data_IF_536031053068
#
_entry.id   IF_536031053068
#
_cell.length_a   1.000
_cell.length_b   1.000
_cell.length_c   1.000
_cell.angle_alpha   90.00
_cell.angle_beta   90.00
_cell.angle_gamma   90.00
#
_symmetry.space_group_name_H-M   'P 1'
#
loop_
_entity.id
_entity.type
_entity.pdbx_description
1 polymer ?
#
# COMPACT_ATOMS: atom_id res chain seq x y z
N UNK A 1 6.71 -42.74 25.60
CA UNK A 1 7.00 -40.88 26.29
C UNK A 1 6.07 -40.92 27.60
N UNK A 2 7.02 -40.12 28.36
CA UNK A 2 6.39 -39.67 29.82
C UNK A 2 5.25 -38.99 29.44
N UNK A 3 4.26 -38.75 30.50
CA UNK A 3 2.92 -38.51 30.58
C UNK A 3 3.07 -36.57 30.61
N UNK A 4 4.02 -36.71 31.29
CA UNK A 4 4.14 -35.24 31.85
C UNK A 4 5.24 -34.82 30.78
N UNK A 5 5.80 -35.15 29.96
CA UNK A 5 6.46 -34.70 28.33
C UNK A 5 5.59 -34.79 27.45
N UNK A 6 4.70 -35.53 27.39
CA UNK A 6 3.06 -35.08 26.35
C UNK A 6 2.54 -33.89 26.39
N UNK A 7 2.29 -34.08 27.80
CA UNK A 7 1.50 -32.73 28.57
C UNK A 7 2.31 -31.48 27.97
N UNK A 8 3.64 -31.24 27.91
CA UNK A 8 4.76 -29.84 27.76
C UNK A 8 4.04 -30.22 26.51
N UNK A 9 4.20 -31.04 25.51
CA UNK A 9 4.33 -31.21 24.15
C UNK A 9 3.33 -30.40 23.51
N UNK A 10 1.99 -30.75 23.98
CA UNK A 10 1.00 -29.96 23.78
C UNK A 10 1.00 -28.90 24.40
N UNK A 11 1.16 -28.48 25.52
CA UNK A 11 1.50 -26.90 25.95
C UNK A 11 2.15 -25.96 24.94
N UNK A 12 3.02 -26.32 24.57
CA UNK A 12 4.15 -25.93 23.45
C UNK A 12 3.42 -26.01 22.16
N UNK A 13 3.23 -27.03 21.53
CA UNK A 13 2.01 -26.47 20.56
C UNK A 13 1.37 -25.55 20.85
N UNK A 14 0.30 -25.84 21.43
CA UNK A 14 -1.06 -24.48 21.78
C UNK A 14 -0.33 -23.20 21.69
N UNK A 15 0.79 -23.12 22.37
CA UNK A 15 1.29 -21.53 21.83
C UNK A 15 1.72 -21.36 21.19
N UNK A 16 2.73 -22.52 20.37
CA UNK A 16 3.26 -22.40 19.08
C UNK A 16 2.16 -21.79 17.69
N UNK A 17 1.14 -22.52 17.77
CA UNK A 17 0.20 -22.35 16.64
C UNK A 17 -0.97 -20.93 16.84
N UNK A 18 -0.75 -20.53 18.76
CA UNK A 18 -1.03 -18.81 18.42
C UNK A 18 -0.05 -17.97 18.18
N UNK A 19 1.33 -18.11 18.25
CA UNK A 19 2.44 -17.03 17.53
C UNK A 19 2.44 -17.46 16.15
N UNK A 20 1.89 -18.97 15.09
CA UNK A 20 1.83 -18.89 14.04
C UNK A 20 0.79 -18.14 13.62
N UNK A 21 -0.54 -17.95 14.20
CA UNK A 21 -1.42 -16.94 14.15
C UNK A 21 -0.85 -16.19 13.31
N UNK A 22 -0.70 -15.44 14.44
CA UNK A 22 -0.36 -13.85 14.70
C UNK A 22 0.81 -13.52 13.50
N UNK A 23 1.76 -14.60 12.96
CA UNK A 23 2.96 -14.48 11.74
C UNK A 23 2.08 -14.54 10.76
N UNK A 24 0.93 -15.34 10.79
CA UNK A 24 0.41 -15.44 9.31
C UNK A 24 -0.51 -13.70 9.60
N UNK A 25 -0.93 -13.67 10.13
CA UNK A 25 -1.59 -12.46 10.00
C UNK A 25 -1.17 -11.27 9.86
N UNK A 26 -0.15 -11.43 10.14
CA UNK A 26 1.37 -10.14 9.89
C UNK A 26 1.36 -10.38 7.72
N UNK A 27 1.93 -11.50 7.84
CA UNK A 27 1.97 -11.86 6.14
C UNK A 27 0.79 -11.50 5.33
N UNK A 28 -0.47 -11.44 5.90
CA UNK A 28 -1.81 -11.10 4.99
C UNK A 28 -1.62 -9.40 5.37
N UNK A 29 -1.54 -8.59 6.75
CA UNK A 29 -1.45 -7.25 6.42
C UNK A 29 -0.13 -6.65 5.26
N UNK A 30 0.77 -7.04 4.97
CA UNK A 30 2.37 -7.00 4.50
C UNK A 30 1.14 -7.39 3.28
N UNK A 31 0.96 -8.47 2.73
CA UNK A 31 0.71 -8.61 1.41
C UNK A 31 -0.46 -7.40 1.05
N UNK A 32 -1.56 -7.13 2.16
CA UNK A 32 -2.57 -6.56 1.55
C UNK A 32 -1.98 -4.82 1.35
N UNK A 33 -0.91 -4.51 2.18
CA UNK A 33 -0.26 -3.23 1.76
C UNK A 33 0.28 -3.13 0.48
N UNK A 34 1.51 -4.37 0.04
CA UNK A 34 1.92 -4.20 -1.32
C UNK A 34 0.44 -4.15 -2.08
N UNK A 35 -0.99 -4.64 -2.18
CA UNK A 35 -1.21 -4.36 -3.56
C UNK A 35 -2.04 -3.29 -3.42
N UNK A 36 -2.63 -2.38 -2.13
CA UNK A 36 -2.36 -1.43 -2.07
C UNK A 36 -1.61 -0.28 -2.71
N UNK A 37 -0.22 -0.29 -2.49
CA UNK A 37 0.99 0.30 -2.84
C UNK A 37 1.00 -0.01 -4.35
N UNK A 38 0.26 -0.82 -4.80
CA UNK A 38 0.29 -0.87 -6.57
C UNK A 38 -0.68 -0.40 -6.71
N UNK A 39 -1.94 -0.42 -7.08
CA UNK A 39 -2.95 0.45 -7.15
C UNK A 39 -2.63 1.87 -6.79
N UNK A 40 -2.03 2.23 -6.08
CA UNK A 40 -1.74 4.11 -5.46
C UNK A 40 -0.69 4.72 -7.11
N UNK A 41 0.41 3.76 -7.31
CA UNK A 41 1.21 3.55 -8.09
C UNK A 41 0.58 3.66 -9.76
N UNK A 42 -0.75 2.55 -10.04
CA UNK A 42 -1.40 2.56 -10.80
C UNK A 42 -2.42 3.70 -11.10
N UNK A 43 -3.10 4.00 -10.32
CA UNK A 43 -3.85 5.03 -9.74
C UNK A 43 -3.48 6.00 -10.43
N UNK A 44 -1.90 6.40 -9.97
CA UNK A 44 -0.87 7.99 -10.49
C UNK A 44 -0.63 7.65 -11.95
N UNK A 45 -0.16 6.98 -12.19
CA UNK A 45 -0.16 6.65 -13.89
C UNK A 45 -0.75 6.53 -14.91
N UNK A 46 -2.62 6.30 -14.43
CA UNK A 46 -3.36 6.36 -15.12
C UNK A 46 -4.00 7.93 -15.00
N UNK A 47 -3.79 8.79 -14.17
CA UNK A 47 -4.26 10.06 -14.09
C UNK A 47 -3.80 10.80 -14.75
N UNK A 48 -2.17 10.60 -15.20
CA UNK A 48 -0.78 11.83 -15.69
C UNK A 48 -0.85 10.50 -17.26
N UNK A 49 -1.57 9.87 -17.57
CA UNK A 49 -1.69 9.51 -19.36
C UNK A 49 -1.98 10.38 -20.24
N UNK A 50 -1.05 10.48 -21.03
CA UNK A 50 -1.22 11.42 -22.27
C UNK A 50 -1.48 10.33 -23.22
N UNK A 51 -2.41 10.56 -24.07
CA UNK A 51 -3.58 9.59 -24.78
C UNK A 51 -2.84 10.29 -26.58
N UNK A 52 -2.25 11.80 -26.78
CA UNK A 52 -1.83 12.05 -27.49
C UNK A 52 -0.52 11.97 -28.25
N UNK A 53 0.16 10.54 -27.09
CA UNK A 53 1.85 10.40 -27.38
C UNK A 53 1.50 9.16 -28.09
N UNK A 54 2.11 8.39 -28.34
CA UNK A 54 2.46 6.81 -28.95
C UNK A 54 1.26 5.56 -28.46
N UNK A 55 0.45 5.92 -29.58
CA UNK A 55 -0.82 5.06 -29.88
C UNK A 55 -0.41 3.54 -29.30
N UNK A 56 0.64 3.24 -29.91
CA UNK A 56 1.21 1.59 -29.62
C UNK A 56 1.13 1.57 -28.08
N UNK A 57 2.38 2.50 -27.51
CA UNK A 57 2.60 2.47 -25.97
C UNK A 57 1.55 2.61 -24.95
N UNK A 58 0.51 3.80 -25.32
CA UNK A 58 -0.59 3.66 -24.55
C UNK A 58 -1.41 2.60 -24.78
N UNK A 59 -1.70 1.91 -26.11
CA UNK A 59 -2.40 1.02 -25.99
C UNK A 59 -1.72 -0.36 -25.27
N UNK A 60 -0.22 -0.86 -25.23
CA UNK A 60 0.16 -1.63 -24.27
C UNK A 60 -0.01 -1.04 -22.81
N UNK A 61 0.02 0.12 -22.46
CA UNK A 61 0.24 0.42 -21.28
C UNK A 61 -1.66 -0.08 -20.89
N UNK A 62 -2.40 0.35 -20.79
CA UNK A 62 -4.09 0.22 -20.86
C UNK A 62 -4.09 -1.13 -20.83
N UNK A 63 -3.84 -2.49 -21.67
CA UNK A 63 -3.81 -3.80 -21.44
C UNK A 63 -3.30 -4.46 -20.65
N UNK A 64 -2.05 -3.63 -20.06
CA UNK A 64 -1.34 -4.35 -19.10
C UNK A 64 -1.87 -3.99 -18.07
N UNK A 65 -2.15 -2.80 -17.87
CA UNK A 65 -2.61 -2.23 -16.45
C UNK A 65 -4.23 -2.72 -16.31
N UNK A 66 -4.75 -3.51 -17.30
CA UNK A 66 -5.91 -3.84 -17.07
C UNK A 66 -5.64 -5.60 -16.72
N UNK A 67 -4.85 -5.94 -17.25
CA UNK A 67 -4.40 -7.54 -17.19
C UNK A 67 -4.01 -7.33 -15.10
N UNK A 68 -3.56 -6.68 -14.93
CA UNK A 68 -2.56 -6.52 -13.75
C UNK A 68 -3.89 -6.55 -12.76
N UNK A 69 -4.73 -5.68 -12.89
CA UNK A 69 -6.26 -5.72 -12.32
C UNK A 69 -6.88 -6.48 -12.29
N UNK A 70 -7.26 -7.46 -13.38
CA UNK A 70 -7.85 -8.68 -13.26
C UNK A 70 -7.01 -10.16 -12.70
N UNK A 71 -5.95 -10.13 -12.79
CA UNK A 71 -4.97 -10.48 -11.80
C UNK A 71 -5.30 -10.92 -10.60
N UNK A 72 -4.84 -9.05 -10.18
CA UNK A 72 -4.85 -8.54 -8.25
C UNK A 72 -6.43 -9.00 -7.94
N UNK A 73 -7.67 -9.32 -8.49
CA UNK A 73 -8.46 -9.92 -7.69
C UNK A 73 -8.83 -10.73 -6.93
N UNK A 74 -7.70 -11.72 -8.15
CA UNK A 74 -7.75 -13.55 -7.30
C UNK A 74 -6.24 -13.23 -6.38
N UNK A 75 -5.25 -12.25 -6.24
CA UNK A 75 -4.77 -12.06 -4.84
C UNK A 75 -5.82 -11.32 -3.74
N UNK A 76 -6.49 -11.12 -3.79
CA UNK A 76 -7.31 -9.81 -2.94
C UNK A 76 -8.39 -10.96 -2.18
N UNK A 77 -8.70 -11.87 -3.28
CA UNK A 77 -9.88 -13.26 -3.05
C UNK A 77 -9.24 -14.04 -1.89
N UNK A 78 -8.18 -14.43 -2.49
CA UNK A 78 -7.07 -15.31 -1.38
C UNK A 78 -6.90 -14.88 0.09
N UNK A 79 -6.17 -13.52 -0.34
CA UNK A 79 -6.32 -12.75 1.09
C UNK A 79 -7.76 -12.42 2.13
N UNK A 80 -8.85 -12.26 1.45
CA UNK A 80 -9.96 -11.93 2.06
C UNK A 80 -10.05 -13.08 2.99
N UNK A 81 -9.99 -14.33 2.24
CA UNK A 81 -10.69 -15.73 2.81
C UNK A 81 -9.00 -16.09 3.58
N UNK A 82 -8.34 -15.88 3.96
CA UNK A 82 -6.72 -15.76 4.56
C UNK A 82 -7.18 -15.04 6.05
N UNK A 83 -7.77 -14.16 6.33
CA UNK A 83 -8.22 -13.00 7.14
C UNK A 83 -9.22 -13.39 7.65
N UNK A 84 -10.24 -13.46 6.96
CA UNK A 84 -11.90 -13.19 7.33
C UNK A 84 -12.23 -14.99 7.80
N UNK A 85 -13.27 -14.81 9.28
CA UNK A 85 -13.84 -16.19 9.42
C UNK A 85 -13.04 -17.46 9.85
N UNK A 86 -12.44 -17.05 9.97
CA UNK A 86 -11.35 -18.03 10.88
C UNK A 86 -11.49 -18.21 12.36
N UNK A 87 -12.17 -19.21 13.04
CA UNK A 87 -12.40 -19.54 14.61
C UNK A 87 -10.84 -19.98 15.34
N UNK A 88 -10.89 -19.60 16.22
CA UNK A 88 -9.32 -20.05 17.25
C UNK A 88 -9.83 -21.00 18.54
N UNK A 89 -9.51 -21.79 18.56
CA UNK A 89 -10.17 -22.72 19.98
C UNK A 89 -9.28 -21.98 21.16
N UNK A 90 -9.62 -21.08 22.28
CA UNK A 90 -8.41 -20.63 23.38
C UNK A 90 -8.53 -21.83 24.53
N UNK A 91 -7.64 -22.36 25.40
CA UNK A 91 -8.00 -22.56 26.80
C UNK A 91 -8.78 -22.03 27.56
N UNK A 92 -9.61 -22.71 28.34
CA UNK A 92 -10.43 -22.06 29.81
C UNK A 92 -9.68 -21.65 30.46
N UNK A 93 -10.86 -20.16 30.65
CA UNK A 93 -9.94 -19.21 31.57
C UNK A 93 -9.74 -19.84 33.00
N UNK A 94 -8.30 -19.22 33.51
CA UNK A 94 -8.13 -19.50 34.72
C UNK A 94 -9.12 -19.64 36.16
N UNK A 95 -9.98 -18.67 35.89
CA UNK A 95 -11.75 -18.74 37.03
C UNK A 95 -12.15 -19.92 36.42
N UNK A 96 -12.59 -20.26 35.39
CA UNK A 96 -13.69 -21.46 34.56
C UNK A 96 -12.64 -22.76 35.30
N UNK A 97 -11.43 -23.06 35.08
CA UNK A 97 -10.68 -24.54 35.66
C UNK A 97 -10.57 -24.36 36.83
N UNK A 98 -10.60 -22.93 37.90
CA UNK A 98 -10.16 -23.11 39.35
C UNK A 98 -12.03 -23.66 39.68
N UNK A 99 -13.07 -22.72 39.22
CA UNK A 99 -14.48 -23.53 39.24
C UNK A 99 -14.42 -25.12 39.47
N UNK A 100 -13.93 -25.15 38.09
CA UNK A 100 -14.14 -27.11 37.64
C UNK A 100 -13.11 -27.91 38.82
N UNK A 101 -12.06 -27.30 39.52
CA UNK A 101 -11.51 -27.77 40.39
C UNK A 101 -12.35 -27.66 42.34
N UNK A 102 -13.15 -26.61 42.22
CA UNK A 102 -13.34 -27.02 43.35
C UNK A 102 -14.91 -27.64 43.10
N UNK A 103 -15.59 -27.84 42.01
CA UNK A 103 -16.62 -28.72 42.35
C UNK A 103 -15.84 -30.43 42.18
N UNK A 104 -15.30 -30.33 41.61
CA UNK A 104 -14.28 -31.70 41.75
C UNK A 104 -14.35 -32.17 43.25
N UNK A 105 -13.39 -31.41 44.28
CA UNK A 105 -13.33 -31.39 45.80
C UNK A 105 -14.82 -31.38 46.21
N UNK A 106 -15.72 -30.86 46.04
CA UNK A 106 -16.80 -30.78 46.67
C UNK A 106 -17.49 -31.99 45.90
N UNK A 107 -17.41 -32.71 45.33
CA UNK A 107 -17.90 -34.37 44.21
C UNK A 107 -16.60 -34.88 45.38
N UNK A 108 -15.63 -34.98 44.88
CA UNK A 108 -14.85 -35.80 45.86
C UNK A 108 -15.92 -35.82 47.30
N UNK A 109 -16.13 -34.91 48.38
CA UNK A 109 -16.47 -34.99 49.34
C UNK A 109 -17.72 -35.31 49.67
N UNK A 110 -18.40 -35.55 48.31
CA UNK A 110 -19.90 -35.74 48.29
C UNK A 110 -20.01 -37.62 47.98
N UNK A 111 -18.84 -37.65 47.32
CA UNK A 111 -18.39 -39.68 47.34
C UNK A 111 -17.85 -40.15 48.24
N UNK A 112 -16.91 -39.32 49.53
CA UNK A 112 -16.45 -40.03 50.48
C UNK A 112 -17.63 -39.98 51.23
N UNK A 113 -18.47 -39.29 51.81
CA UNK A 113 -19.59 -39.29 52.27
C UNK A 113 -20.98 -40.04 51.93
N UNK A 114 -20.77 -40.16 50.87
CA UNK A 114 -21.87 -41.85 49.97
C UNK A 114 -20.82 -42.96 50.35
N UNK A 115 -19.90 -43.14 50.50
CA UNK A 115 -19.07 -44.46 50.90
C UNK A 115 -19.38 -44.89 52.23
N UNK A 116 -19.21 -44.12 53.04
CA UNK A 116 -19.22 -43.99 54.75
C UNK A 116 -20.75 -44.83 54.68
N UNK A 117 -21.57 -43.83 54.46
CA UNK A 117 -23.53 -43.99 53.89
C UNK A 117 -23.54 -45.46 53.54
N UNK A 118 -23.29 -46.14 52.41
CA UNK A 118 -23.68 -47.31 51.88
C UNK A 118 -22.18 -48.22 51.50
N UNK A 119 -21.97 -48.42 52.73
CA UNK A 119 -20.08 -49.35 52.25
C UNK A 119 -20.59 -50.49 51.16
N UNK A 120 -22.03 -50.97 50.95
CA UNK A 120 -21.74 -52.08 49.91
C UNK A 120 -22.01 -51.84 48.70
N UNK A 121 -22.23 -50.29 48.30
CA UNK A 121 -22.26 -50.13 47.03
C UNK A 121 -21.12 -48.70 46.92
N UNK A 122 -20.09 -48.95 47.37
CA UNK A 122 -18.63 -48.07 46.99
C UNK A 122 -18.97 -47.57 45.77
N UNK A 123 -18.62 -45.93 45.87
CA UNK A 123 -18.03 -45.62 44.63
C UNK A 123 -16.74 -45.41 44.23
N UNK A 124 -15.83 -45.33 42.90
CA UNK A 124 -14.51 -45.04 42.99
C UNK A 124 -14.23 -43.63 43.72
N UNK A 125 -13.06 -43.73 44.56
CA UNK A 125 -12.44 -42.32 44.77
C UNK A 125 -11.91 -41.32 43.81
N UNK A 126 -12.79 -40.26 43.67
CA UNK A 126 -11.76 -38.46 43.05
C UNK A 126 -10.74 -38.17 43.19
N UNK A 127 -9.55 -38.70 42.50
CA UNK A 127 -8.20 -37.71 42.39
C UNK A 127 -8.34 -36.63 41.98
N UNK A 128 -8.49 -35.45 42.63
CA UNK A 128 -8.89 -34.48 42.04
C UNK A 128 -7.76 -33.63 40.97
N UNK A 129 -6.36 -33.92 41.29
CA UNK A 129 -5.28 -33.10 40.48
C UNK A 129 -5.15 -34.09 39.54
N UNK A 130 -5.08 -35.26 39.73
CA UNK A 130 -5.17 -36.44 38.32
C UNK A 130 -6.35 -36.01 37.11
N UNK A 131 -7.83 -35.31 37.58
CA UNK A 131 -8.92 -34.88 36.75
C UNK A 131 -9.30 -33.54 36.32
N UNK A 132 -8.14 -32.91 37.22
CA UNK A 132 -7.66 -31.55 36.54
C UNK A 132 -6.50 -31.79 35.43
N UNK A 133 -5.37 -32.26 35.84
CA UNK A 133 -4.17 -32.74 35.36
C UNK A 133 -4.98 -33.39 33.58
N UNK A 134 -5.65 -34.23 33.35
CA UNK A 134 -6.50 -34.56 32.32
C UNK A 134 -7.26 -34.06 31.70
N UNK A 135 -8.05 -32.69 32.36
CA UNK A 135 -9.01 -32.32 31.69
C UNK A 135 -8.15 -30.97 30.85
N UNK A 136 -6.74 -30.78 31.31
CA UNK A 136 -5.94 -29.41 30.49
C UNK A 136 -5.37 -29.87 30.18
N UNK A 137 -4.82 -31.74 29.90
CA UNK A 137 -4.07 -32.17 28.65
C UNK A 137 -4.92 -32.40 27.73
N UNK A 138 -6.25 -32.71 27.45
CA UNK A 138 -7.59 -33.16 26.66
C UNK A 138 -7.61 -31.67 26.38
N UNK A 139 -7.87 -30.37 26.71
CA UNK A 139 -7.84 -29.38 26.44
C UNK A 139 -6.97 -28.66 25.65
N UNK A 140 -5.35 -29.22 25.59
CA UNK A 140 -4.57 -28.51 24.95
C UNK A 140 -4.26 -29.22 23.71
N UNK A 141 -4.14 -30.26 23.74
CA UNK A 141 -4.80 -31.24 22.61
C UNK A 141 -5.61 -31.03 21.56
N UNK A 142 -6.85 -31.07 21.86
CA UNK A 142 -8.00 -30.27 21.50
C UNK A 142 -7.85 -29.32 20.58
N UNK A 143 -7.45 -28.34 21.53
CA UNK A 143 -7.13 -26.66 20.94
C UNK A 143 -6.11 -26.27 20.06
N UNK A 144 -5.05 -27.38 20.10
CA UNK A 144 -3.91 -27.37 19.10
C UNK A 144 -4.32 -28.14 18.02
N UNK A 145 -4.99 -28.87 18.27
CA UNK A 145 -5.18 -30.15 16.81
C UNK A 145 -6.31 -28.81 15.77
N UNK A 146 -7.48 -28.32 16.81
CA UNK A 146 -7.82 -27.53 16.01
C UNK A 146 -7.37 -26.12 14.74
N UNK A 147 -6.83 -25.78 16.09
CA UNK A 147 -5.56 -24.93 15.71
C UNK A 147 -4.70 -25.00 14.43
N UNK A 148 -3.73 -25.57 14.39
CA UNK A 148 -3.38 -26.32 14.04
C UNK A 148 -3.88 -26.32 11.82
N UNK A 149 -5.10 -27.27 12.15
CA UNK A 149 -5.77 -27.13 10.96
C UNK A 149 -6.47 -25.61 10.21
N UNK A 150 -6.68 -25.03 11.23
CA UNK A 150 -7.00 -23.24 10.85
C UNK A 150 -5.41 -22.87 9.94
N UNK A 151 -4.86 -22.76 10.92
CA UNK A 151 -3.34 -21.97 10.54
C UNK A 151 -2.76 -22.77 8.70
N UNK A 152 -2.78 -24.23 9.27
CA UNK A 152 -3.09 -25.35 7.44
C UNK A 152 -3.42 -24.04 6.44
N UNK A 153 -4.70 -24.07 6.68
CA UNK A 153 -5.80 -23.58 5.53
C UNK A 153 -5.14 -21.92 5.51
N UNK A 154 -5.35 -21.49 6.51
CA UNK A 154 -4.79 -19.92 6.47
C UNK A 154 -3.32 -19.65 5.37
N UNK A 155 -2.54 -20.73 5.94
CA UNK A 155 -1.01 -20.91 5.47
C UNK A 155 -0.96 -20.69 3.90
N UNK A 156 -2.20 -21.56 3.06
CA UNK A 156 -1.80 -21.96 2.29
C UNK A 156 -2.72 -20.73 1.30
N UNK A 157 -3.45 -20.19 1.60
CA UNK A 157 -4.52 -19.18 0.96
C UNK A 157 -3.70 -17.79 1.25
N UNK A 158 -2.64 -17.60 2.32
CA UNK A 158 -1.84 -16.77 2.08
C UNK A 158 -0.72 -16.68 0.75
N UNK A 159 -0.10 -18.06 1.01
CA UNK A 159 0.83 -18.86 0.07
C UNK A 159 0.11 -18.38 -1.83
N UNK A 160 -1.11 -18.86 -1.86
CA UNK A 160 -1.54 -18.49 -3.20
C UNK A 160 -1.93 -17.31 -3.29
N UNK A 161 -2.13 -16.14 -2.44
CA UNK A 161 -2.06 -15.20 -2.62
C UNK A 161 -1.13 -14.65 -2.91
N UNK A 162 0.36 -14.72 -2.44
CA UNK A 162 1.51 -14.29 -2.89
C UNK A 162 1.69 -14.31 -4.18
N UNK A 163 1.69 -16.27 -4.64
CA UNK A 163 1.62 -16.43 -5.97
C UNK A 163 0.79 -15.71 -7.38
N UNK A 164 -0.53 -15.25 -6.89
CA UNK A 164 -1.31 -14.68 -7.48
C UNK A 164 -0.24 -12.58 -8.38
N UNK A 165 0.18 -12.30 -6.66
CA UNK A 165 0.41 -10.92 -6.40
C UNK A 165 1.73 -10.86 -7.41
N UNK A 166 2.61 -11.96 -7.31
CA UNK A 166 3.74 -11.93 -7.95
C UNK A 166 3.08 -12.31 -9.36
N UNK A 167 2.58 -13.01 -9.97
CA UNK A 167 2.00 -12.27 -11.57
C UNK A 167 1.19 -11.64 -11.96
N UNK A 168 0.87 -10.78 -11.04
CA UNK A 168 -0.06 -9.06 -10.78
C UNK A 168 1.44 -8.10 -11.20
N UNK A 169 2.30 -8.47 -10.12
CA UNK A 169 4.11 -7.72 -10.74
C UNK A 169 4.25 -7.11 -12.17
N UNK A 170 4.23 -8.63 -12.77
CA UNK A 170 4.88 -8.81 -14.41
C UNK A 170 3.83 -7.90 -15.07
N UNK A 171 2.78 -7.72 -15.03
CA UNK A 171 2.20 -6.97 -16.05
C UNK A 171 2.22 -5.20 -15.57
N UNK A 172 2.33 -5.31 -14.36
CA UNK A 172 2.44 -4.12 -13.74
C UNK A 172 3.60 -3.53 -14.11
N UNK A 173 5.00 -4.09 -13.63
CA UNK A 173 6.23 -3.79 -14.11
C UNK A 173 6.36 -3.80 -16.17
N UNK A 174 5.77 -4.19 -16.55
CA UNK A 174 5.87 -4.02 -17.99
C UNK A 174 4.95 -2.57 -18.32
N UNK A 175 4.46 -1.92 -17.68
CA UNK A 175 3.03 -0.99 -17.81
C UNK A 175 3.91 0.25 -17.27
N UNK A 176 4.66 -0.36 -16.26
CA UNK A 176 5.48 1.11 -15.62
C UNK A 176 7.00 1.38 -16.37
N UNK A 177 7.75 0.49 -16.91
CA UNK A 177 8.64 0.36 -18.25
C UNK A 177 8.21 0.92 -19.39
N UNK A 178 6.87 0.51 -19.47
CA UNK A 178 6.49 1.54 -21.33
C UNK A 178 5.98 3.19 -20.61
N UNK A 179 5.27 3.08 -19.47
CA UNK A 179 4.96 4.52 -19.10
C UNK A 179 6.28 5.72 -18.93
N UNK A 180 7.32 4.85 -18.59
CA UNK A 180 8.49 5.69 -18.46
C UNK A 180 9.46 5.74 -19.65
N UNK A 181 9.69 4.55 -20.50
CA UNK A 181 10.22 5.13 -21.58
C UNK A 181 9.49 5.69 -22.70
N UNK A 182 8.36 5.62 -22.94
CA UNK A 182 7.87 6.61 -23.79
C UNK A 182 7.42 7.75 -23.26
N UNK A 183 7.49 8.47 -22.09
CA UNK A 183 7.05 9.23 -21.99
C UNK A 183 6.00 9.37 -21.80
N UNK A 184 4.65 9.19 -21.16
CA UNK A 184 3.32 8.92 -20.98
C UNK A 184 3.11 10.01 -19.97
N UNK A 185 4.00 10.27 -19.26
CA UNK A 185 3.13 11.54 -18.51
C UNK A 185 3.22 12.92 -18.95
N UNK A 186 1.94 13.19 -19.10
CA UNK A 186 1.82 14.52 -19.12
C UNK A 186 2.37 15.77 -18.99
N UNK A 187 2.86 15.56 -17.39
CA UNK A 187 3.24 16.54 -16.74
C UNK A 187 5.00 16.53 -17.08
N UNK A 188 5.51 16.01 -17.60
CA UNK A 188 6.72 15.87 -18.29
C UNK A 188 7.70 16.81 -18.43
N UNK A 189 8.32 17.21 -17.95
CA UNK A 189 9.43 18.56 -18.26
C UNK A 189 10.22 18.53 -19.78
N UNK A 190 9.64 17.37 -20.33
CA UNK A 190 10.43 17.51 -21.29
C UNK A 190 9.09 17.61 -22.58
N UNK A 191 8.55 17.86 -22.47
CA UNK A 191 6.84 18.19 -23.74
C UNK A 191 7.03 19.44 -23.12
N UNK A 192 7.45 20.44 -23.92
CA UNK A 192 7.14 22.34 -24.51
C UNK A 192 5.19 21.90 -24.35
N UNK A 193 5.18 22.13 -23.52
CA UNK A 193 3.92 22.76 -23.04
C UNK A 193 3.78 24.09 -23.58
N UNK A 194 3.17 24.40 -24.42
CA UNK A 194 3.44 25.56 -25.11
C UNK A 194 1.90 26.13 -24.49
N UNK A 195 2.35 26.99 -23.61
CA UNK A 195 2.07 27.92 -22.82
C UNK A 195 1.13 29.32 -24.20
N UNK A 196 0.57 29.31 -25.01
CA UNK A 196 -0.02 29.79 -26.02
C UNK A 196 -0.67 31.19 -24.72
N UNK A 197 -0.06 31.99 -24.27
CA UNK A 197 -0.31 33.20 -23.80
C UNK A 197 -1.50 33.66 -24.57
N UNK A 198 -2.81 33.56 -24.37
CA UNK A 198 -3.66 34.51 -25.08
C UNK A 198 -3.66 35.59 -24.91
N UNK A 199 -3.11 36.10 -23.90
CA UNK A 199 -3.23 37.50 -23.81
C UNK A 199 -1.93 38.09 -24.51
N UNK A 200 -1.04 37.96 -24.43
CA UNK A 200 0.07 38.13 -25.67
C UNK A 200 -0.18 38.00 -27.58
N UNK A 201 -0.74 37.03 -27.49
CA UNK A 201 -1.94 36.40 -28.84
C UNK A 201 -2.74 37.65 -29.12
N UNK A 202 -3.32 38.37 -28.32
CA UNK A 202 -4.86 38.97 -28.37
C UNK A 202 -4.38 40.35 -28.55
N UNK A 203 -2.98 40.46 -27.80
CA UNK A 203 -2.03 41.83 -27.75
C UNK A 203 -1.00 42.42 -29.26
N UNK A 204 -0.71 41.06 -29.26
CA UNK A 204 -0.17 41.24 -30.70
C UNK A 204 -0.85 41.32 -31.81
N UNK A 205 -2.34 40.85 -32.06
CA UNK A 205 -2.77 41.15 -32.90
C UNK A 205 -3.74 42.08 -33.00
N UNK A 206 -3.61 42.95 -31.80
CA UNK A 206 -3.95 44.39 -31.80
C UNK A 206 -3.24 45.69 -32.29
N UNK A 207 -2.02 45.23 -31.84
CA UNK A 207 -0.55 45.97 -32.46
C UNK A 207 -0.63 45.64 -34.26
N UNK A 208 -0.92 44.66 -34.81
CA UNK A 208 -0.85 44.21 -35.96
C UNK A 208 -2.11 44.72 -36.53
N UNK A 209 -3.30 44.91 -35.70
CA UNK A 209 -4.59 45.99 -36.75
C UNK A 209 -4.11 47.19 -36.35
N UNK A 210 -3.49 47.79 -35.38
CA UNK A 210 -3.31 49.34 -35.69
C UNK A 210 -1.88 49.64 -36.38
N UNK A 211 -0.88 48.93 -37.05
CA UNK A 211 0.23 49.02 -37.64
C UNK A 211 -0.85 48.75 -39.20
N UNK A 212 -1.93 47.95 -39.35
CA UNK A 212 -1.95 47.38 -40.97
C UNK A 212 -2.96 48.59 -41.25
N UNK A 213 -4.33 49.29 -40.12
CA UNK A 213 -4.79 50.36 -40.01
C UNK A 213 -3.99 51.96 -40.39
N UNK A 214 -2.43 51.87 -39.76
CA UNK A 214 -1.57 53.25 -39.83
C UNK A 214 -1.43 52.91 -41.21
N UNK A 215 -0.42 52.22 -41.78
CA UNK A 215 -0.36 52.09 -43.30
C UNK A 215 -1.42 51.56 -44.13
N UNK A 216 -2.31 51.94 -43.82
CA UNK A 216 -3.39 52.19 -44.81
C UNK A 216 -3.47 53.30 -45.01
N UNK A 217 -3.94 54.20 -43.82
CA UNK A 217 -3.78 55.73 -43.25
C UNK A 217 -2.71 56.43 -44.08
N UNK A 218 -1.12 55.65 -44.04
CA UNK A 218 -0.21 56.42 -45.34
C UNK A 218 -0.22 56.31 -46.74
N UNK A 219 -1.24 54.94 -46.56
CA UNK A 219 -1.13 54.60 -48.41
C UNK A 219 -2.19 55.96 -49.05
N UNK A 220 -2.93 56.46 -48.20
CA UNK A 220 -3.73 57.69 -48.59
C UNK A 220 -2.96 58.64 -48.40
N UNK A 221 -2.70 59.47 -49.42
CA UNK A 221 -2.44 60.92 -49.23
C UNK A 221 -1.20 61.29 -48.65
N UNK A 222 0.78 61.16 -49.13
CA UNK A 222 1.00 62.87 -49.57
C UNK A 222 2.18 61.92 -50.40
N UNK A 223 2.46 62.79 -50.97
CA UNK A 223 4.10 63.17 -52.06
C UNK A 223 4.80 63.33 -51.32
N UNK A 224 5.65 62.91 -50.83
CA UNK A 224 7.18 63.10 -49.82
C UNK A 224 7.67 64.04 -50.79
N UNK A 225 7.65 65.06 -49.93
CA UNK A 225 9.36 66.10 -50.18
C UNK A 225 10.44 65.18 -50.38
N UNK A 226 11.16 65.50 -51.66
CA UNK A 226 12.48 64.77 -51.68
C UNK A 226 12.89 65.71 -50.29
N UNK A 227 13.89 64.94 -49.62
CA UNK A 227 14.57 64.80 -48.26
C UNK A 227 16.11 64.91 -48.95
N UNK A 228 16.84 66.27 -49.49
CA UNK A 228 18.23 65.99 -50.09
C UNK A 228 19.08 65.30 -48.77
N UNK A 229 19.44 64.39 -48.82
CA UNK A 229 19.98 63.33 -48.50
C UNK A 229 22.12 63.70 -48.09
N UNK A 230 22.11 64.46 -46.86
CA UNK A 230 22.99 65.30 -46.78
C UNK A 230 23.44 64.50 -44.79
N UNK A 231 23.17 63.18 -44.31
CA UNK A 231 23.43 62.54 -43.35
C UNK A 231 24.63 61.49 -43.55
N UNK A 232 25.71 62.00 -43.36
CA UNK A 232 26.66 61.59 -42.96
C UNK A 232 26.85 60.25 -41.81
N UNK A 233 26.89 59.34 -41.27
CA UNK A 233 26.86 58.86 -40.26
C UNK A 233 28.04 58.63 -39.45
N UNK A 234 27.69 59.08 -37.68
CA UNK A 234 28.86 59.09 -36.68
C UNK A 234 29.42 57.89 -36.50
N UNK A 235 30.69 57.49 -36.19
CA UNK A 235 31.66 56.09 -36.28
C UNK A 235 30.75 55.68 -34.84
N UNK A 236 30.62 54.30 -35.35
CA UNK A 236 29.84 53.40 -33.67
C UNK A 236 30.50 54.21 -33.04
N UNK A 237 30.04 54.09 -32.05
CA UNK A 237 30.25 54.48 -30.58
C UNK A 237 30.67 53.08 -29.66
N UNK A 238 32.07 53.07 -28.96
CA UNK A 238 32.52 51.86 -29.02
C UNK A 238 31.74 51.01 -28.15
N UNK A 239 31.52 49.41 -27.96
CA UNK A 239 30.73 48.93 -27.04
C UNK A 239 30.68 49.31 -25.64
N UNK A 240 29.92 49.51 -24.62
CA UNK A 240 29.81 49.97 -23.44
C UNK A 240 29.82 48.75 -22.94
N UNK A 241 31.20 48.37 -22.10
CA UNK A 241 31.49 47.26 -21.15
C UNK A 241 29.76 47.14 -20.39
N UNK A 242 29.60 45.56 -20.26
CA UNK A 242 28.33 45.59 -19.55
C UNK A 242 28.45 46.12 -17.58
N UNK A 243 27.50 46.80 -17.08
CA UNK A 243 27.27 46.86 -15.68
C UNK A 243 27.77 45.27 -15.02
N UNK A 244 28.74 45.67 -13.79
CA UNK A 244 29.22 44.75 -13.08
C UNK A 244 28.02 44.06 -12.17
N UNK A 245 27.17 42.60 -12.83
CA UNK A 245 26.06 41.88 -12.07
C UNK A 245 26.63 42.34 -10.29
N UNK A 246 25.54 42.59 -9.49
CA UNK A 246 25.64 43.04 -8.17
C UNK A 246 25.54 41.63 -7.66
N UNK A 247 27.03 41.58 -6.76
CA UNK A 247 26.73 40.11 -5.99
C UNK A 247 25.69 40.15 -5.06
N UNK A 248 25.10 39.00 -4.83
CA UNK A 248 23.96 39.27 -3.68
C UNK A 248 25.06 38.58 -2.31
N UNK A 249 25.23 40.06 -1.89
CA UNK A 249 25.38 39.14 -0.27
C UNK A 249 24.34 38.68 0.36
N UNK A 250 24.56 37.61 0.30
CA UNK A 250 23.32 37.12 1.19
C UNK A 250 24.04 37.04 2.80
N UNK A 251 23.42 38.04 3.20
CA UNK A 251 23.73 38.10 4.61
C UNK A 251 22.66 38.04 5.29
N UNK A 252 22.19 36.81 5.33
CA UNK A 252 21.10 36.58 6.01
C UNK A 252 21.38 34.91 6.87
N UNK A 253 22.38 34.34 7.19
CA UNK A 253 22.24 32.92 7.59
C UNK A 253 21.46 32.77 9.00
N UNK A 254 20.40 31.75 8.67
CA UNK A 254 19.56 31.76 9.94
C UNK A 254 20.11 31.63 11.47
N UNK A 255 20.27 32.66 12.41
CA UNK A 255 19.86 32.12 13.91
C UNK A 255 20.01 30.66 14.49
N UNK A 256 21.27 30.36 14.58
CA UNK A 256 20.83 28.40 14.99
C UNK A 256 20.47 29.23 16.48
N UNK A 257 19.16 28.75 17.25
CA UNK A 257 18.80 28.99 18.35
C UNK A 257 17.45 28.93 18.69
N UNK A 258 16.48 28.41 19.13
CA UNK A 258 15.79 27.87 19.89
C UNK A 258 14.63 26.92 19.37
#
# INVERSE_FOLDING_TARGET
>A
MDKQRLFELYEKLYFHEMEVREKITGRVQVTFALVATGYTILSYMLRMLDFTSNKFAVSTFVICTAVTFLISFGCLYYLIRAFWGNTYNGMPSPKETDVYREELILHRHQIAQYNMDYPQNQQPEVIVDERISEHLYSKFRDCSTHNTAVNDRRSEQVHKSFKWLLFASIPMFIASVTFIIFDLDVFSPRKETSIIDQSVVNALNEIKHEIVIFTDFYKGDQEMPEVEDNYVPPPPAAPQEPDVRPLVENDNLPSAGE
#
